data_IF_866333719860
#
_entry.id   IF_866333719860
#
_cell.length_a   1.000
_cell.length_b   1.000
_cell.length_c   1.000
_cell.angle_alpha   90.00
_cell.angle_beta   90.00
_cell.angle_gamma   90.00
#
_symmetry.space_group_name_H-M   'P 1'
#
loop_
_entity.id
_entity.type
_entity.pdbx_description
1 polymer ?
#
# COMPACT_ATOMS: atom_id res chain seq x y z
N UNK A 1 -40.92 -12.02 -2.68
CA UNK A 1 -39.20 -12.20 -2.58
C UNK A 1 -38.06 -11.87 -3.49
N UNK A 2 -38.36 -10.48 -4.11
CA UNK A 2 -37.42 -10.02 -4.82
C UNK A 2 -36.88 -9.04 -4.44
N UNK A 3 -37.38 -8.40 -3.72
CA UNK A 3 -37.05 -7.21 -2.21
C UNK A 3 -35.78 -7.74 -1.19
N UNK A 4 -36.14 -8.87 -1.17
CA UNK A 4 -35.52 -9.65 -0.09
C UNK A 4 -34.45 -10.02 -0.53
N UNK A 5 -34.26 -10.85 -1.58
CA UNK A 5 -32.59 -11.26 -1.94
C UNK A 5 -31.86 -10.07 -2.89
N UNK A 6 -32.53 -9.17 -3.21
CA UNK A 6 -32.09 -7.92 -3.68
C UNK A 6 -30.99 -7.32 -2.53
N UNK A 7 -31.78 -7.43 -1.38
CA UNK A 7 -31.65 -6.73 0.51
C UNK A 7 -30.43 -7.44 0.35
N UNK A 8 -30.50 -8.59 0.77
CA UNK A 8 -29.60 -9.52 1.43
C UNK A 8 -28.10 -9.84 0.32
N UNK A 9 -28.26 -10.04 -0.94
CA UNK A 9 -26.93 -10.10 -1.77
C UNK A 9 -26.72 -8.33 -1.96
N UNK A 10 -27.53 -7.59 -1.94
CA UNK A 10 -27.16 -5.72 -1.67
C UNK A 10 -26.14 -5.82 -0.47
N UNK A 11 -26.49 -6.30 0.33
CA UNK A 11 -25.95 -6.06 1.81
C UNK A 11 -24.36 -6.91 1.54
N UNK A 12 -24.28 -8.15 1.06
CA UNK A 12 -23.18 -8.72 1.01
C UNK A 12 -22.21 -7.92 0.08
N UNK A 13 -22.37 -7.40 -1.13
CA UNK A 13 -21.72 -6.20 -2.16
C UNK A 13 -21.21 -5.36 -1.46
N UNK A 14 -22.25 -4.14 -0.47
CA UNK A 14 -21.76 -3.02 0.41
C UNK A 14 -20.46 -3.75 1.71
N UNK A 15 -20.34 -4.58 2.43
CA UNK A 15 -19.77 -5.49 2.94
C UNK A 15 -19.05 -5.22 2.29
N UNK A 16 -18.53 -6.30 1.22
CA UNK A 16 -17.49 -6.42 0.32
C UNK A 16 -16.74 -4.75 -0.19
N UNK A 17 -17.39 -3.93 -0.80
CA UNK A 17 -17.60 -2.50 -1.39
C UNK A 17 -16.85 -2.21 0.36
N UNK A 18 -17.05 -1.82 1.16
CA UNK A 18 -16.26 -1.40 2.71
C UNK A 18 -15.17 -2.01 3.00
N UNK A 19 -15.08 -3.20 3.08
CA UNK A 19 -13.96 -4.04 3.43
C UNK A 19 -12.77 -3.45 2.26
N UNK A 20 -13.20 -3.66 1.14
CA UNK A 20 -11.96 -2.92 0.11
C UNK A 20 -11.82 -1.56 -0.03
N UNK A 21 -12.40 -0.74 0.52
CA UNK A 21 -12.43 0.93 0.25
C UNK A 21 -11.46 0.72 2.12
N UNK A 22 -12.07 0.29 2.71
CA UNK A 22 -11.24 0.09 3.69
C UNK A 22 -9.42 -0.34 4.00
N UNK A 23 -9.13 -1.34 3.06
CA UNK A 23 -8.15 -1.48 2.74
C UNK A 23 -7.37 -1.14 1.95
N UNK A 24 -7.79 -0.29 1.22
CA UNK A 24 -7.01 0.84 0.38
C UNK A 24 -6.88 2.03 0.92
N UNK A 25 -7.56 2.23 1.70
CA UNK A 25 -7.27 3.69 2.48
C UNK A 25 -6.50 3.15 3.49
N UNK A 26 -6.29 2.08 4.28
CA UNK A 26 -4.97 1.84 5.08
C UNK A 26 -3.81 1.82 4.49
N UNK A 27 -4.14 0.86 2.82
CA UNK A 27 -2.80 1.19 2.15
C UNK A 27 -2.21 2.58 1.75
N UNK A 28 -3.19 4.02 1.37
CA UNK A 28 -3.04 5.14 1.17
C UNK A 28 -2.33 5.35 2.52
N UNK A 29 -2.06 5.21 3.89
CA UNK A 29 -1.92 5.58 4.95
C UNK A 29 -0.74 4.76 5.40
N UNK A 30 -0.53 3.75 4.64
CA UNK A 30 0.89 3.36 4.82
C UNK A 30 1.65 3.84 3.77
N UNK A 31 1.06 4.21 2.66
CA UNK A 31 2.09 4.35 1.17
C UNK A 31 2.45 5.96 1.75
N UNK A 32 1.78 7.11 2.32
CA UNK A 32 2.63 8.37 2.74
C UNK A 32 3.74 8.24 3.93
N UNK A 33 3.12 7.13 5.05
CA UNK A 33 4.12 6.41 5.79
C UNK A 33 5.65 6.24 5.07
N UNK A 34 5.72 5.60 3.77
CA UNK A 34 6.46 5.41 2.60
C UNK A 34 7.29 6.43 2.05
N UNK A 35 6.74 7.48 1.34
CA UNK A 35 7.17 8.56 1.41
C UNK A 35 7.56 9.66 1.55
N UNK A 36 7.36 9.72 3.28
CA UNK A 36 7.96 10.29 4.46
C UNK A 36 9.20 9.84 4.92
N UNK A 37 9.68 8.43 4.48
CA UNK A 37 10.63 7.32 5.04
C UNK A 37 11.48 7.49 4.03
N UNK A 38 11.42 8.00 2.80
CA UNK A 38 12.21 7.57 1.54
C UNK A 38 12.41 9.33 1.57
N UNK A 39 12.05 10.57 1.68
CA UNK A 39 12.41 11.56 2.03
C UNK A 39 13.65 11.66 3.27
N UNK A 40 13.35 11.73 4.32
CA UNK A 40 14.09 11.31 5.10
C UNK A 40 15.20 10.51 4.92
N UNK A 41 15.37 9.66 4.12
CA UNK A 41 16.79 8.31 3.87
C UNK A 41 17.89 9.56 3.00
N UNK A 42 16.77 10.35 2.17
CA UNK A 42 17.50 10.95 0.98
C UNK A 42 18.00 12.31 1.50
N UNK A 43 17.21 12.70 2.43
CA UNK A 43 18.04 13.77 3.29
C UNK A 43 19.05 13.95 3.91
N UNK A 44 18.79 12.30 4.88
CA UNK A 44 20.36 11.56 5.59
C UNK A 44 21.31 11.49 4.47
N UNK A 45 21.19 10.79 3.30
CA UNK A 45 22.24 10.26 2.28
C UNK A 45 23.36 11.94 2.17
N UNK A 46 22.21 12.95 2.01
CA UNK A 46 22.66 14.61 1.87
C UNK A 46 23.77 15.15 3.06
N UNK A 47 23.32 14.57 3.61
CA UNK A 47 23.97 15.28 5.41
C UNK A 47 25.46 14.65 5.30
N UNK A 48 25.30 13.28 5.14
CA UNK A 48 26.38 12.26 5.17
C UNK A 48 27.26 12.26 4.19
N UNK A 49 26.65 13.11 3.14
CA UNK A 49 27.74 13.55 1.93
C UNK A 49 28.25 15.12 2.30
N UNK A 50 27.86 15.99 3.03
CA UNK A 50 27.56 16.93 3.91
C UNK A 50 28.95 17.01 4.78
N UNK A 51 28.69 16.16 5.67
CA UNK A 51 29.95 15.97 6.48
C UNK A 51 31.44 15.56 5.59
N UNK A 52 31.27 14.70 4.62
CA UNK A 52 32.43 14.42 4.36
C UNK A 52 32.95 15.74 3.17
N UNK A 53 32.28 16.56 2.83
CA UNK A 53 32.44 17.58 2.27
C UNK A 53 33.48 18.62 2.87
N UNK A 54 32.52 19.45 4.02
CA UNK A 54 32.75 20.21 5.00
C UNK A 54 34.05 19.81 5.76
N UNK A 55 34.51 18.33 6.32
CA UNK A 55 36.07 18.28 6.97
C UNK A 55 36.94 18.19 5.17
N UNK A 56 36.68 18.08 4.27
CA UNK A 56 37.77 17.74 3.15
C UNK A 56 38.17 19.06 2.71
N UNK A 57 37.01 20.26 2.75
CA UNK A 57 36.84 21.60 2.50
C UNK A 57 37.84 22.34 3.67
N UNK A 58 37.84 22.10 4.59
CA UNK A 58 38.50 22.70 6.15
C UNK A 58 40.01 21.89 5.76
N UNK A 59 40.22 20.87 5.61
CA UNK A 59 41.59 20.07 5.52
C UNK A 59 42.33 20.76 3.84
N UNK A 60 41.90 21.14 2.96
CA UNK A 60 42.26 21.65 1.80
C UNK A 60 42.03 23.37 2.13
N UNK A 61 41.54 23.63 3.32
CA UNK A 61 41.86 24.85 3.54
C UNK A 61 43.33 25.48 4.34
N UNK A 62 42.94 24.35 5.28
CA UNK A 62 44.68 24.46 5.98
C UNK A 62 45.69 23.94 4.90
N UNK A 63 45.66 23.11 4.15
CA UNK A 63 46.53 22.79 3.32
C UNK A 63 46.90 24.00 2.58
N UNK A 64 46.11 24.77 2.19
CA UNK A 64 46.55 26.14 1.51
C UNK A 64 46.91 27.42 2.09
N UNK A 65 46.40 27.24 4.03
CA UNK A 65 47.13 28.09 4.42
C UNK A 65 48.47 27.73 4.36
N UNK A 66 49.05 26.74 4.67
CA UNK A 66 50.40 26.12 4.63
C UNK A 66 51.08 26.45 3.62
N UNK A 67 50.59 26.20 2.27
CA UNK A 67 51.54 26.82 1.11
C UNK A 67 51.62 28.11 0.71
N UNK A 68 50.88 28.73 1.36
CA UNK A 68 51.39 30.10 0.81
C UNK A 68 51.93 31.31 1.77
N UNK A 69 51.49 30.74 3.21
CA UNK A 69 52.94 31.15 4.17
C UNK A 69 52.31 32.38 4.91
N UNK A 70 50.77 32.75 4.67
CA UNK A 70 50.24 34.29 4.94
C UNK A 70 48.95 33.70 5.71
N UNK A 71 49.54 32.62 6.89
CA UNK A 71 48.24 32.52 8.06
C UNK A 71 48.60 33.06 9.02
N UNK A 72 47.14 34.10 9.12
CA UNK A 72 46.99 35.15 9.99
C UNK A 72 45.99 34.66 10.78
N UNK A 73 44.98 33.78 10.50
CA UNK A 73 43.81 33.12 11.33
C UNK A 73 43.85 31.72 10.82
N UNK A 74 43.00 30.95 11.70
CA UNK A 74 42.49 29.50 11.10
C UNK A 74 41.04 29.59 10.53
N UNK A 75 41.07 28.22 9.09
CA UNK A 75 39.80 28.67 8.38
C UNK A 75 38.63 28.45 9.11
N UNK A 76 37.71 29.08 9.23
CA UNK A 76 36.42 29.16 9.81
C UNK A 76 35.55 27.41 9.51
N UNK A 77 35.28 26.72 10.81
CA UNK A 77 34.69 25.49 10.81
C UNK A 77 33.20 25.28 11.71
N UNK A 78 32.45 25.17 11.22
CA UNK A 78 30.73 25.48 11.79
C UNK A 78 30.81 23.67 12.84
N UNK A 79 31.87 23.70 13.46
CA UNK A 79 31.65 22.75 14.68
C UNK A 79 30.16 22.28 15.44
N UNK A 80 29.49 23.09 15.45
CA UNK A 80 28.33 22.91 15.96
C UNK A 80 27.06 22.25 15.08
N UNK A 81 27.37 22.92 13.90
CA UNK A 81 26.65 22.08 12.29
C UNK A 81 26.79 20.77 12.23
N UNK A 82 28.28 20.38 12.25
CA UNK A 82 28.97 19.28 11.87
C UNK A 82 28.36 18.17 12.99
N UNK A 83 28.36 18.53 14.59
CA UNK A 83 27.75 17.67 15.54
C UNK A 83 26.56 17.71 15.27
N UNK A 84 25.79 18.97 15.07
CA UNK A 84 24.29 18.27 14.75
C UNK A 84 23.92 17.50 14.10
N UNK A 85 24.70 17.61 12.83
CA UNK A 85 24.50 16.41 11.72
C UNK A 85 24.69 15.31 11.93
N UNK A 86 26.31 15.00 12.93
CA UNK A 86 26.28 13.69 13.19
C UNK A 86 24.93 12.82 14.33
N UNK A 87 24.61 13.59 14.95
CA UNK A 87 23.40 13.39 15.99
C UNK A 87 22.03 13.03 15.25
N UNK A 88 21.80 13.94 14.08
CA UNK A 88 20.51 13.57 13.19
C UNK A 88 20.55 12.46 12.73
N UNK A 89 21.99 11.87 11.99
CA UNK A 89 22.64 10.67 11.23
C UNK A 89 22.38 9.53 12.50
N UNK A 90 22.84 9.42 13.73
CA UNK A 90 22.85 8.44 14.85
C UNK A 90 21.29 8.28 15.39
N UNK A 91 20.25 9.13 15.10
CA UNK A 91 18.58 9.59 15.42
C UNK A 91 18.08 8.61 14.20
N UNK A 92 18.69 8.88 13.03
CA UNK A 92 17.64 8.31 11.92
C UNK A 92 17.93 6.99 11.66
N UNK A 93 18.80 6.16 12.24
CA UNK A 93 19.35 5.06 11.36
C UNK A 93 19.47 4.04 12.78
N UNK A 94 19.01 2.99 13.07
CA UNK A 94 18.90 1.98 14.16
C UNK A 94 20.73 1.05 13.83
N UNK A 95 21.50 1.68 14.63
CA UNK A 95 22.34 0.55 14.50
C UNK A 95 23.62 1.45 14.56
N UNK A 96 23.57 2.67 13.58
CA UNK A 96 24.75 3.88 13.84
C UNK A 96 25.15 4.56 14.59
N UNK A 97 24.67 4.68 15.71
CA UNK A 97 25.04 5.08 16.79
C UNK A 97 26.39 5.38 17.12
N UNK A 98 26.75 4.11 17.17
CA UNK A 98 28.30 3.53 17.56
C UNK A 98 29.54 4.26 16.44
N UNK A 99 28.92 4.05 14.57
CA UNK A 99 29.45 4.76 14.02
C UNK A 99 29.62 6.15 14.17
N UNK A 100 28.48 6.98 14.19
CA UNK A 100 28.04 8.35 14.69
C UNK A 100 29.56 9.04 15.92
N UNK A 101 29.28 8.19 16.67
CA UNK A 101 30.34 7.89 18.02
C UNK A 101 31.56 8.18 17.44
N UNK A 102 31.85 7.15 16.94
CA UNK A 102 33.33 6.92 15.90
C UNK A 102 33.61 8.12 14.74
N UNK A 103 32.93 8.33 14.42
CA UNK A 103 33.34 10.19 13.67
C UNK A 103 33.40 11.14 14.53
N UNK A 104 32.41 11.35 15.64
CA UNK A 104 32.23 12.63 16.42
C UNK A 104 34.03 12.35 17.21
N UNK A 105 34.63 11.31 17.60
CA UNK A 105 35.31 10.91 18.42
C UNK A 105 36.81 11.23 17.32
N UNK A 106 36.90 10.76 16.11
CA UNK A 106 37.77 10.97 15.27
C UNK A 106 37.93 12.57 14.94
N UNK A 107 36.60 13.51 14.97
CA UNK A 107 36.37 14.83 14.17
C UNK A 107 37.05 15.70 15.38
N UNK A 108 36.69 15.26 16.87
CA UNK A 108 37.48 16.38 18.08
C UNK A 108 38.54 16.16 17.74
N UNK A 109 39.31 14.76 18.05
CA UNK A 109 40.56 14.41 17.77
C UNK A 109 41.50 15.47 16.76
N UNK A 110 40.73 15.43 15.84
CA UNK A 110 41.47 16.48 14.32
C UNK A 110 41.31 17.52 14.41
N UNK A 111 40.58 18.17 14.79
CA UNK A 111 40.63 19.49 15.71
C UNK A 111 40.83 20.05 16.28
N UNK A 112 41.00 19.19 17.34
CA UNK A 112 42.30 19.42 18.88
C UNK A 112 43.90 19.79 18.58
N UNK A 113 43.70 19.04 16.70
CA UNK A 113 44.98 18.83 15.83
C UNK A 113 45.33 20.09 15.90
N UNK A 114 44.47 20.72 14.45
CA UNK A 114 44.60 21.44 14.06
C UNK A 114 44.31 22.93 14.78
N UNK A 115 43.78 22.79 15.58
CA UNK A 115 43.92 24.34 17.18
C UNK A 115 45.60 24.47 17.30
N UNK A 116 46.67 23.74 16.84
CA UNK A 116 47.87 23.73 17.13
C UNK A 116 49.02 24.62 15.62
N UNK A 117 48.20 24.38 14.65
CA UNK A 117 48.60 25.26 13.72
C UNK A 117 48.55 26.53 13.86
N UNK A 118 47.92 27.38 14.66
CA UNK A 118 48.79 28.83 15.04
C UNK A 118 50.18 28.69 16.08
N UNK A 119 50.07 28.24 16.42
CA UNK A 119 51.47 27.67 17.61
C UNK A 119 52.31 27.36 16.28
N UNK A 120 52.15 26.37 15.47
CA UNK A 120 53.11 25.73 14.24
C UNK A 120 53.74 26.71 13.62
N UNK A 121 52.77 26.98 12.87
CA UNK A 121 53.52 28.77 11.67
C UNK A 121 54.25 29.81 12.39
N UNK A 122 54.03 30.09 13.80
CA UNK A 122 54.67 30.99 14.51
C UNK A 122 56.06 30.59 14.98
N UNK A 123 56.34 29.09 14.88
CA UNK A 123 57.58 28.59 15.51
C UNK A 123 58.81 28.32 14.55
N UNK A 124 59.63 29.39 14.58
CA UNK A 124 60.77 29.12 13.99
C UNK A 124 61.40 27.88 13.22
N UNK A 125 61.40 27.14 14.79
CA UNK A 125 61.64 25.82 14.30
C UNK A 125 61.19 24.47 14.20
N UNK A 126 60.23 24.94 13.75
CA UNK A 126 58.68 23.31 13.44
C UNK A 126 58.74 23.53 11.68
N UNK A 127 58.90 22.44 11.32
CA UNK A 127 59.13 22.14 10.05
C UNK A 127 57.21 22.45 9.84
N UNK A 128 56.68 23.42 9.34
CA UNK A 128 54.84 23.77 9.37
C UNK A 128 54.17 22.25 8.44
N UNK A 129 55.63 21.86 7.40
CA UNK A 129 55.16 20.55 5.85
C UNK A 129 54.96 19.31 7.11
N UNK A 130 55.93 19.62 7.57
CA UNK A 130 56.16 18.05 8.27
C UNK A 130 55.37 17.63 9.35
N UNK A 131 54.86 19.16 10.38
CA UNK A 131 53.42 18.72 10.90
C UNK A 131 52.17 18.16 10.55
N UNK A 132 52.31 18.77 9.09
CA UNK A 132 50.92 18.31 8.89
C UNK A 132 50.53 16.78 8.42
N UNK A 133 51.76 16.52 7.67
CA UNK A 133 52.03 14.96 7.09
C UNK A 133 52.26 14.31 7.88
N UNK A 134 52.95 14.41 9.35
CA UNK A 134 53.25 13.61 10.30
C UNK A 134 52.16 13.19 11.00
N UNK A 135 51.63 14.70 11.59
CA UNK A 135 50.55 14.44 12.59
C UNK A 135 48.95 15.04 12.06
N UNK A 136 48.86 15.69 11.38
CA UNK A 136 47.43 16.66 11.03
C UNK A 136 46.62 15.29 9.93
N UNK A 137 47.47 14.91 8.93
CA UNK A 137 47.28 14.35 7.92
C UNK A 137 46.46 12.68 8.49
N UNK A 138 47.52 11.88 9.19
CA UNK A 138 47.00 10.69 9.97
C UNK A 138 45.61 11.01 10.41
N UNK A 139 45.53 12.30 11.22
CA UNK A 139 43.82 12.53 12.18
C UNK A 139 42.89 12.73 11.28
N UNK A 140 43.01 12.95 10.56
CA UNK A 140 41.96 13.36 9.11
C UNK A 140 41.49 12.03 8.09
N UNK A 141 42.66 11.63 7.92
CA UNK A 141 42.37 9.85 7.26
C UNK A 141 41.84 9.59 8.40
N UNK A 142 41.99 9.43 9.64
CA UNK A 142 40.60 8.40 10.68
C UNK A 142 39.29 9.00 11.05
N UNK A 143 39.16 10.56 10.57
CA UNK A 143 37.84 11.03 10.29
C UNK A 143 37.60 10.68 9.48
N UNK A 144 37.80 10.77 8.14
CA UNK A 144 37.56 10.56 6.68
C UNK A 144 36.91 9.18 6.27
N UNK A 145 37.61 8.36 7.26
CA UNK A 145 37.15 7.02 6.80
C UNK A 145 36.28 6.48 7.60
N UNK A 146 36.01 6.87 9.06
CA UNK A 146 34.86 6.74 10.42
C UNK A 146 33.66 7.39 9.20
N UNK A 147 33.76 8.59 8.75
CA UNK A 147 32.32 9.11 7.85
C UNK A 147 32.23 8.07 6.43
N UNK A 148 33.09 7.50 5.90
CA UNK A 148 32.74 6.75 4.96
C UNK A 148 32.27 5.06 5.50
N UNK A 149 32.71 5.32 6.68
CA UNK A 149 31.86 3.86 7.22
C UNK A 149 30.80 4.14 7.69
N UNK A 150 30.74 5.08 8.49
CA UNK A 150 29.04 5.67 8.48
C UNK A 150 28.25 5.55 7.23
N UNK A 151 28.83 6.83 6.37
CA UNK A 151 27.91 6.24 5.19
C UNK A 151 27.23 5.34 4.28
N UNK A 152 28.68 4.49 4.08
CA UNK A 152 28.24 3.13 4.19
C UNK A 152 27.25 2.21 4.73
N UNK A 153 27.40 2.34 6.09
CA UNK A 153 25.76 2.00 6.84
C UNK A 153 24.77 2.30 6.19
N UNK A 154 24.39 3.74 6.30
CA UNK A 154 23.46 4.84 5.62
C UNK A 154 22.50 4.29 4.50
N UNK A 155 23.80 3.65 3.55
CA UNK A 155 23.29 3.15 2.49
C UNK A 155 23.51 2.11 2.20
N UNK A 156 23.66 1.22 2.86
CA UNK A 156 23.56 -0.04 3.33
C UNK A 156 21.89 -0.64 3.41
N UNK A 157 21.58 0.03 4.94
CA UNK A 157 20.57 -0.25 5.80
C UNK A 157 19.03 0.27 4.51
N UNK A 158 19.82 1.92 3.82
CA UNK A 158 18.89 2.26 3.03
C UNK A 158 18.57 1.38 1.86
N UNK A 159 19.61 0.72 1.09
CA UNK A 159 18.86 -0.19 0.12
C UNK A 159 18.29 -1.58 0.33
N UNK A 160 18.84 -1.85 1.79
CA UNK A 160 18.29 -3.30 2.26
C UNK A 160 16.56 -2.81 2.63
N UNK A 161 16.23 -1.48 3.22
CA UNK A 161 14.98 -1.28 3.58
C UNK A 161 14.18 -0.85 1.76
N UNK A 162 15.15 -0.23 1.05
CA UNK A 162 14.26 -0.14 -0.79
C UNK A 162 14.14 -1.24 -1.25
N UNK A 163 14.87 -2.07 -0.86
CA UNK A 163 14.65 -3.80 -1.70
C UNK A 163 13.34 -4.10 -1.15
N UNK A 164 13.38 -4.43 0.13
CA UNK A 164 12.51 -5.23 1.32
C UNK A 164 11.19 -4.29 0.94
N UNK A 165 11.35 -3.34 0.48
CA UNK A 165 9.74 -2.50 0.87
C UNK A 165 8.99 -2.55 -1.21
N UNK A 166 9.85 -2.77 -1.73
CA UNK A 166 9.30 -2.41 -3.22
C UNK A 166 8.46 -3.82 -4.07
N UNK A 167 9.22 -4.80 -2.80
CA UNK A 167 8.85 -6.15 -3.69
C UNK A 167 7.88 -7.10 -2.45
N UNK A 168 7.88 -6.59 -1.27
CA UNK A 168 7.03 -7.57 0.21
C UNK A 168 5.60 -6.56 -0.08
N UNK A 169 5.37 -5.15 -0.88
CA UNK A 169 4.07 -4.45 -1.22
C UNK A 169 3.42 -4.52 -2.07
N UNK A 170 4.02 -4.67 -3.31
CA UNK A 170 3.15 -5.39 -4.64
C UNK A 170 2.74 -6.74 -4.76
N UNK A 171 3.44 -7.50 -3.61
CA UNK A 171 3.33 -9.11 -3.86
C UNK A 171 2.13 -9.49 -2.72
N UNK A 172 2.15 -8.72 -1.69
CA UNK A 172 1.24 -9.13 -0.78
C UNK A 172 -0.38 -8.55 -1.07
N UNK A 173 -0.30 -7.22 -1.75
CA UNK A 173 -1.50 -6.61 -2.09
C UNK A 173 -2.49 -6.98 -3.33
N UNK A 174 -1.85 -6.86 -4.13
CA UNK A 174 -2.84 -7.22 -5.86
C UNK A 174 -3.40 -8.38 -5.51
N UNK A 175 -3.14 -9.92 -4.70
CA UNK A 175 -3.79 -10.95 -4.89
C UNK A 175 -5.07 -10.50 -3.95
N UNK A 176 -5.12 -9.78 -3.62
CA UNK A 176 -6.00 -9.11 -2.46
C UNK A 176 -6.98 -8.40 -3.61
N UNK A 177 -6.76 -7.34 -3.54
CA UNK A 177 -7.52 -6.39 -4.43
C UNK A 177 -8.35 -7.55 -5.82
N UNK A 178 -7.35 -8.20 -6.50
CA UNK A 178 -7.96 -8.94 -7.35
C UNK A 178 -9.06 -10.08 -7.04
N UNK A 179 -8.87 -10.74 -5.84
CA UNK A 179 -10.01 -11.40 -4.98
C UNK A 179 -11.37 -10.72 -4.05
N UNK A 180 -11.06 -9.68 -3.89
CA UNK A 180 -12.24 -8.55 -4.02
C UNK A 180 -12.74 -8.37 -5.26
N UNK A 181 -12.12 -7.78 -6.34
CA UNK A 181 -13.06 -7.52 -7.44
C UNK A 181 -13.72 -9.16 -7.99
N UNK A 182 -12.90 -10.11 -7.70
CA UNK A 182 -13.53 -11.26 -8.63
C UNK A 182 -14.60 -11.98 -7.66
N UNK A 183 -15.16 -11.47 -6.45
CA UNK A 183 -15.73 -11.69 -5.33
C UNK A 183 -17.32 -11.02 -5.36
N UNK A 184 -16.72 -9.79 -5.79
CA UNK A 184 -18.03 -8.77 -6.33
C UNK A 184 -18.95 -9.28 -7.59
N UNK A 185 -17.83 -9.46 -8.79
CA UNK A 185 -18.20 -9.84 -9.72
C UNK A 185 -19.32 -11.01 -9.90
N UNK A 186 -18.87 -12.27 -9.09
CA UNK A 186 -19.59 -13.34 -8.75
C UNK A 186 -21.07 -12.90 -7.95
N UNK A 187 -20.66 -12.24 -7.01
CA UNK A 187 -22.18 -11.68 -6.18
C UNK A 187 -22.96 -11.14 -6.86
N UNK A 188 -22.31 -10.18 -7.80
CA UNK A 188 -23.57 -9.34 -8.52
C UNK A 188 -24.30 -10.69 -10.06
N UNK A 189 -23.31 -11.63 -10.29
CA UNK A 189 -23.54 -12.83 -11.22
C UNK A 189 -24.60 -13.83 -10.79
N UNK A 190 -24.52 -13.94 -9.74
CA UNK A 190 -25.28 -14.51 -8.59
C UNK A 190 -26.89 -14.38 -8.38
N UNK A 191 -26.95 -13.08 -8.37
CA UNK A 191 -28.07 -12.14 -8.33
C UNK A 191 -28.61 -12.02 -9.24
N UNK A 192 -28.13 -11.73 -10.50
CA UNK A 192 -28.89 -11.96 -11.74
C UNK A 192 -29.53 -13.10 -12.00
N UNK A 193 -28.49 -14.56 -11.96
CA UNK A 193 -28.43 -15.53 -12.29
C UNK A 193 -29.85 -15.66 -11.37
N UNK A 194 -30.02 -15.83 -10.00
CA UNK A 194 -31.21 -16.10 -9.42
C UNK A 194 -32.45 -14.91 -9.47
N UNK A 195 -32.68 -13.79 -10.14
CA UNK A 195 -33.60 -12.93 -10.32
C UNK A 195 -34.21 -13.70 -12.40
N UNK A 196 -33.35 -13.98 -12.91
CA UNK A 196 -33.59 -14.41 -14.30
C UNK A 196 -34.19 -15.83 -14.18
N UNK A 197 -33.45 -16.92 -12.75
CA UNK A 197 -33.83 -18.46 -13.39
C UNK A 197 -34.94 -18.44 -12.54
N UNK A 198 -34.84 -18.29 -11.37
CA UNK A 198 -36.05 -18.45 -10.11
C UNK A 198 -36.73 -17.89 -10.10
N UNK A 199 -36.49 -16.18 -9.31
CA UNK A 199 -37.90 -15.05 -8.97
C UNK A 199 -38.69 -15.30 -10.33
N UNK A 200 -37.98 -14.43 -11.36
CA UNK A 200 -39.14 -13.93 -12.49
C UNK A 200 -40.14 -14.76 -12.87
N UNK A 201 -39.58 -16.55 -13.14
CA UNK A 201 -40.41 -17.36 -13.50
C UNK A 201 -41.43 -17.47 -12.36
N UNK A 202 -40.87 -17.57 -10.68
CA UNK A 202 -41.89 -18.46 -9.98
C UNK A 202 -43.03 -16.62 -9.99
N UNK A 203 -42.82 -15.43 -10.15
CA UNK A 203 -43.66 -14.53 -9.83
C UNK A 203 -44.49 -14.63 -11.62
N UNK A 204 -44.33 -15.01 -12.52
CA UNK A 204 -45.27 -15.38 -13.71
C UNK A 204 -45.92 -16.36 -13.41
N UNK A 205 -45.55 -17.59 -12.70
CA UNK A 205 -46.25 -18.70 -12.32
C UNK A 205 -47.40 -18.36 -11.31
N UNK A 206 -47.15 -17.75 -10.27
CA UNK A 206 -48.19 -16.67 -9.43
C UNK A 206 -49.39 -15.88 -10.42
N UNK A 207 -48.92 -15.03 -11.14
CA UNK A 207 -49.58 -14.20 -12.11
C UNK A 207 -50.61 -14.86 -12.79
N UNK A 208 -50.02 -15.84 -13.23
CA UNK A 208 -50.69 -16.83 -14.74
C UNK A 208 -51.96 -17.74 -13.85
N UNK A 209 -51.28 -18.28 -12.62
CA UNK A 209 -52.42 -19.09 -11.32
C UNK A 209 -53.37 -18.43 -10.97
N UNK A 210 -53.25 -17.28 -10.64
CA UNK A 210 -54.24 -15.94 -10.25
C UNK A 210 -54.86 -15.30 -11.09
N UNK A 211 -54.49 -15.46 -12.45
CA UNK A 211 -55.52 -14.66 -13.82
C UNK A 211 -56.19 -15.82 -14.27
N UNK A 212 -55.97 -17.41 -14.05
CA UNK A 212 -56.84 -18.51 -14.26
C UNK A 212 -57.79 -18.44 -12.77
N UNK A 213 -57.57 -18.59 -11.76
CA UNK A 213 -58.25 -18.58 -10.31
C UNK A 213 -59.08 -17.20 -11.06
N UNK A 214 -59.24 -16.37 -10.48
CA UNK A 214 -59.62 -15.21 -10.95
C UNK A 214 -60.68 -14.57 -11.94
N UNK A 215 -60.47 -15.04 -13.29
CA UNK A 215 -60.85 -14.88 -14.41
C UNK A 215 -61.26 -15.71 -15.05
N UNK A 216 -60.98 -16.94 -14.83
CA UNK A 216 -61.17 -18.59 -16.20
C UNK A 216 -59.95 -18.02 -16.98
N UNK A 217 -59.42 -17.50 -16.96
CA UNK A 217 -58.16 -17.44 -17.90
C UNK A 217 -57.67 -18.47 -18.24
N UNK A 218 -57.31 -19.40 -19.54
CA UNK A 218 -56.33 -20.15 -19.71
C UNK A 218 -54.63 -20.07 -18.98
N UNK A 219 -54.44 -21.03 -18.36
CA UNK A 219 -52.80 -20.97 -18.02
C UNK A 219 -52.18 -20.68 -18.86
N UNK A 220 -51.06 -20.11 -19.45
CA UNK A 220 -50.06 -20.51 -20.54
C UNK A 220 -48.41 -19.89 -19.84
N UNK A 221 -47.91 -19.97 -19.08
CA UNK A 221 -46.72 -19.47 -18.92
C UNK A 221 -45.60 -20.52 -19.34
N UNK A 222 -44.90 -19.68 -19.83
CA UNK A 222 -43.69 -20.65 -20.12
C UNK A 222 -42.70 -19.57 -19.83
N UNK A 223 -41.30 -20.66 -20.12
CA UNK A 223 -40.03 -19.37 -19.30
C UNK A 223 -38.82 -21.33 -19.91
N UNK A 224 -38.06 -20.01 -19.84
CA UNK A 224 -36.66 -20.66 -20.35
C UNK A 224 -35.99 -21.45 -18.62
N UNK A 225 -35.46 -22.94 -19.07
CA UNK A 225 -34.81 -23.44 -17.93
C UNK A 225 -35.48 -25.18 -17.90
N UNK A 226 -34.63 -25.65 -18.03
CA UNK A 226 -34.23 -27.56 -17.50
C UNK A 226 -34.35 -28.07 -16.32
N UNK A 227 -35.11 -27.61 -15.53
CA UNK A 227 -35.11 -27.68 -13.95
C UNK A 227 -36.45 -27.82 -13.84
N UNK A 228 -36.46 -27.99 -11.90
CA UNK A 228 -37.56 -28.71 -11.42
C UNK A 228 -38.53 -27.37 -11.08
N UNK A 229 -38.37 -26.25 -11.15
CA UNK A 229 -39.61 -25.22 -11.74
C UNK A 229 -40.22 -25.24 -13.14
N UNK A 230 -39.94 -25.86 -13.70
CA UNK A 230 -40.25 -26.48 -15.24
C UNK A 230 -41.24 -27.95 -14.92
N UNK A 231 -41.10 -28.54 -14.41
CA UNK A 231 -41.47 -29.47 -13.90
C UNK A 231 -43.20 -29.49 -13.10
N UNK A 232 -42.58 -28.21 -12.27
CA UNK A 232 -43.88 -27.36 -11.48
C UNK A 232 -44.66 -26.78 -12.38
N UNK A 233 -43.93 -26.31 -13.46
CA UNK A 233 -44.81 -25.31 -14.41
C UNK A 233 -45.74 -26.66 -14.88
N UNK A 234 -45.29 -27.06 -15.55
CA UNK A 234 -45.91 -28.17 -16.22
C UNK A 234 -47.19 -29.36 -15.63
N UNK A 235 -46.82 -29.37 -14.64
CA UNK A 235 -47.82 -30.25 -13.73
C UNK A 235 -48.92 -29.06 -13.60
N UNK A 236 -49.05 -27.73 -13.27
CA UNK A 236 -49.84 -26.82 -13.43
C UNK A 236 -50.50 -26.32 -14.42
N UNK A 237 -49.73 -26.40 -15.42
CA UNK A 237 -50.60 -26.46 -16.92
C UNK A 237 -51.43 -27.33 -17.09
N UNK A 238 -51.11 -29.06 -16.81
CA UNK A 238 -51.81 -30.04 -17.07
C UNK A 238 -52.78 -29.69 -15.98
N UNK A 239 -52.76 -29.86 -14.50
CA UNK A 239 -54.07 -29.71 -13.68
C UNK A 239 -55.22 -28.88 -14.05
N UNK A 240 -55.06 -27.40 -14.50
CA UNK A 240 -55.55 -26.30 -14.95
C UNK A 240 -55.74 -26.47 -16.15
N UNK A 241 -55.41 -27.44 -17.32
CA UNK A 241 -56.29 -27.84 -18.13
C UNK A 241 -57.46 -28.65 -18.05
N UNK A 242 -56.92 -30.10 -17.06
CA UNK A 242 -58.33 -31.02 -16.86
C UNK A 242 -59.62 -30.50 -16.32
N UNK A 243 -58.75 -29.00 -14.82
CA UNK A 243 -60.05 -28.78 -14.48
C UNK A 243 -60.92 -27.65 -15.57
N UNK A 244 -60.03 -27.05 -16.44
CA UNK A 244 -61.21 -26.16 -17.30
C UNK A 244 -62.01 -27.45 -17.86
N UNK A 245 -61.67 -28.56 -18.60
CA UNK A 245 -62.03 -29.29 -19.60
C UNK A 245 -63.45 -30.40 -17.86
N UNK A 246 -63.12 -30.54 -16.91
CA UNK A 246 -64.16 -31.01 -16.30
C UNK A 246 -64.95 -30.03 -15.46
N UNK A 247 -64.83 -28.31 -15.45
CA UNK A 247 -65.88 -27.20 -15.34
C UNK A 247 -66.41 -27.22 -16.76
N UNK A 248 -66.25 -27.53 -17.79
CA UNK A 248 -66.99 -27.62 -19.14
C UNK A 248 -67.87 -28.52 -19.40
N UNK A 249 -67.42 -29.63 -18.87
CA UNK A 249 -68.37 -31.17 -18.67
C UNK A 249 -69.66 -31.07 -17.38
N UNK A 250 -68.60 -30.65 -16.52
CA UNK A 250 -70.46 -30.15 -15.31
C UNK A 250 -71.04 -28.84 -15.83
N UNK A 251 -70.56 -28.74 -16.71
CA UNK A 251 -71.81 -27.34 -17.40
C UNK A 251 -72.44 -28.17 -18.54
N UNK A 252 -71.94 -28.80 -19.25
CA UNK A 252 -72.86 -29.24 -20.34
C UNK A 252 -73.91 -30.59 -19.76
N UNK A 253 -72.95 -31.36 -18.58
CA UNK A 253 -74.22 -32.11 -18.14
C UNK A 253 -75.51 -31.36 -17.49
N UNK A 254 -75.51 -30.00 -16.69
CA UNK A 254 -76.11 -29.47 -15.84
C UNK A 254 -77.47 -29.17 -16.79
N UNK A 255 -76.93 -28.64 -18.49
CA UNK A 255 -77.67 -28.28 -19.19
C UNK A 255 -78.28 -29.38 -20.60
N UNK A 256 -78.13 -30.64 -19.92
CA UNK A 256 -78.78 -31.33 -20.37
C UNK A 256 -80.31 -31.69 -19.88
N UNK A 257 -81.31 -31.67 -20.89
CA UNK A 257 -82.53 -31.74 -20.25
C UNK A 257 -83.22 -33.29 -19.79
N UNK A 258 -83.60 -32.83 -18.36
CA UNK A 258 -84.00 -34.20 -18.08
C UNK A 258 -85.22 -34.58 -18.50
N UNK A 259 -85.20 -35.68 -19.21
CA UNK A 259 -86.10 -36.35 -19.98
C UNK A 259 -87.27 -36.11 -20.72
N UNK A 260 -87.14 -36.57 -22.22
CA UNK A 260 -88.40 -37.43 -22.42
C UNK A 260 -88.61 -38.42 -22.11
N UNK A 261 -89.76 -38.68 -21.14
CA UNK A 261 -90.39 -39.62 -21.41
C UNK A 261 -91.61 -39.40 -22.14
#
# INVERSE_FOLDING_TARGET
MRGKLILSLGAIAVVLLLSSVISVLEYSKMSSYVSDLIAKDVDSINDARRLGEAAEEYNLAILAAIGDGSVTELPDFDAQAFMQKCDSLSAAFTGTSELADSVKYAYSAYMLTSLELGYVIKADFINTRGWYFDRLQPRFNRLRRDIDNLSLAIYGDLSFNADNMDSSLYRSIIPGIVAVGVGLLLVVMLLLFMLSYYVNPTYRMAAGLSAYRSYNKKYNVSFEGDDQLREINDGIAEITDENQTLRKRIIALKNEPKGGQ
#
